data_IF_178404425336
#
_entry.id   IF_178404425336
#
_cell.length_a   1.000
_cell.length_b   1.000
_cell.length_c   1.000
_cell.angle_alpha   90.00
_cell.angle_beta   90.00
_cell.angle_gamma   90.00
#
_symmetry.space_group_name_H-M   'P 1'
#
loop_
_entity.id
_entity.type
_entity.pdbx_description
1 polymer ?
#
# COMPACT_ATOMS: atom_id res chain seq x y z
N UNK A 1 -24.07 6.70 -0.59
CA UNK A 1 -24.90 6.00 -1.27
C UNK A 1 -26.45 5.77 0.07
N UNK A 2 -27.60 6.44 -0.56
CA UNK A 2 -28.51 6.28 0.22
C UNK A 2 -28.62 4.75 0.63
N UNK A 3 -28.95 4.25 2.41
CA UNK A 3 -28.62 2.95 2.47
C UNK A 3 -30.32 2.00 2.31
N UNK A 4 -31.20 2.90 1.79
CA UNK A 4 -32.63 1.94 0.99
C UNK A 4 -32.49 1.72 -0.66
N UNK A 5 -31.29 2.32 -1.00
CA UNK A 5 -31.03 1.61 -2.55
C UNK A 5 -30.14 0.21 -2.26
N UNK A 6 -30.10 -0.19 -1.55
CA UNK A 6 -29.43 -1.43 -1.78
C UNK A 6 -30.59 -2.81 -1.47
N UNK A 7 -31.71 -2.75 -1.00
CA UNK A 7 -32.59 -3.66 -0.65
C UNK A 7 -33.80 -3.43 -1.67
N UNK A 8 -33.67 -2.06 -2.19
CA UNK A 8 -34.65 -1.98 -3.75
C UNK A 8 -34.25 -2.86 -5.02
N UNK A 9 -32.75 -2.70 -5.05
CA UNK A 9 -31.41 -3.34 -5.90
C UNK A 9 -31.95 -4.99 -5.65
N UNK A 10 -31.85 -5.59 -4.35
CA UNK A 10 -31.97 -6.67 -4.28
C UNK A 10 -33.31 -7.44 -4.88
N UNK A 11 -34.11 -6.46 -4.45
CA UNK A 11 -35.74 -6.63 -4.77
C UNK A 11 -36.40 -7.09 -5.82
N UNK A 12 -35.38 -6.39 -6.95
CA UNK A 12 -35.79 -6.41 -8.38
C UNK A 12 -35.26 -7.60 -8.69
N UNK A 13 -34.31 -7.76 -8.26
CA UNK A 13 -32.93 -8.69 -8.69
C UNK A 13 -33.99 -9.97 -8.75
N UNK A 14 -34.54 -10.07 -7.37
CA UNK A 14 -35.33 -11.39 -6.85
C UNK A 14 -36.26 -11.99 -7.53
N UNK A 15 -37.07 -10.61 -8.04
CA UNK A 15 -38.68 -10.28 -9.01
C UNK A 15 -38.34 -10.91 -10.28
N UNK A 16 -37.10 -10.67 -10.83
CA UNK A 16 -36.97 -11.22 -12.44
C UNK A 16 -36.68 -12.80 -12.28
N UNK A 17 -35.87 -13.29 -11.37
CA UNK A 17 -35.75 -14.62 -10.89
C UNK A 17 -36.53 -15.37 -11.06
N UNK A 18 -37.44 -15.02 -9.98
CA UNK A 18 -38.82 -15.41 -9.59
C UNK A 18 -39.93 -15.59 -11.08
N UNK A 19 -40.22 -14.76 -11.60
CA UNK A 19 -40.73 -14.80 -13.01
C UNK A 19 -40.64 -15.50 -13.94
N UNK A 20 -39.25 -15.89 -14.31
CA UNK A 20 -38.66 -16.54 -15.03
C UNK A 20 -38.50 -18.52 -14.67
N UNK A 21 -38.82 -18.69 -13.54
CA UNK A 21 -39.29 -19.65 -13.06
C UNK A 21 -41.09 -20.45 -13.50
N UNK A 22 -41.46 -19.02 -13.11
CA UNK A 22 -42.84 -19.53 -13.33
C UNK A 22 -43.60 -19.54 -14.71
N UNK A 23 -42.31 -18.92 -16.03
CA UNK A 23 -42.27 -19.20 -17.18
C UNK A 23 -42.13 -20.43 -18.20
N UNK A 24 -41.87 -21.64 -16.92
CA UNK A 24 -41.82 -23.06 -17.80
C UNK A 24 -39.93 -23.43 -18.37
N UNK A 25 -39.44 -22.09 -17.89
CA UNK A 25 -38.05 -22.64 -18.56
C UNK A 25 -37.11 -22.65 -17.25
N UNK A 26 -36.72 -23.61 -16.72
CA UNK A 26 -36.25 -23.95 -14.98
C UNK A 26 -34.22 -23.89 -15.59
N UNK A 27 -34.29 -24.29 -16.62
CA UNK A 27 -33.10 -23.89 -17.18
C UNK A 27 -32.05 -22.66 -17.23
N UNK A 28 -33.28 -21.67 -17.59
CA UNK A 28 -32.87 -20.26 -17.72
C UNK A 28 -32.93 -19.30 -16.42
N UNK A 29 -33.81 -19.78 -15.70
CA UNK A 29 -33.60 -19.30 -14.23
C UNK A 29 -32.35 -19.79 -13.56
N UNK A 30 -32.02 -20.78 -13.30
CA UNK A 30 -30.81 -21.26 -12.67
C UNK A 30 -29.47 -20.36 -13.18
N UNK A 31 -29.34 -20.41 -14.62
CA UNK A 31 -28.14 -19.33 -15.67
C UNK A 31 -28.67 -17.84 -14.85
N UNK A 32 -29.57 -17.09 -14.84
CA UNK A 32 -29.78 -15.95 -14.18
C UNK A 32 -29.58 -15.84 -13.05
N UNK A 33 -30.25 -16.45 -12.11
CA UNK A 33 -29.54 -16.42 -10.81
C UNK A 33 -27.76 -16.51 -10.52
N UNK A 34 -27.11 -17.68 -11.43
CA UNK A 34 -26.07 -18.01 -10.94
C UNK A 34 -25.26 -16.45 -11.51
N UNK A 35 -25.60 -15.61 -12.72
CA UNK A 35 -25.18 -14.70 -13.63
C UNK A 35 -25.42 -13.08 -13.20
N UNK A 36 -26.64 -13.48 -11.74
CA UNK A 36 -26.77 -12.46 -11.07
C UNK A 36 -25.95 -12.52 -9.82
N UNK A 37 -25.53 -13.82 -9.08
CA UNK A 37 -24.46 -14.12 -7.97
C UNK A 37 -23.36 -13.77 -8.21
N UNK A 38 -22.78 -13.98 -9.48
CA UNK A 38 -21.79 -13.59 -9.76
C UNK A 38 -21.20 -12.20 -10.25
N UNK A 39 -22.49 -12.04 -10.62
CA UNK A 39 -22.20 -10.12 -11.22
C UNK A 39 -22.39 -9.16 -10.05
N UNK A 40 -23.15 -9.84 -8.89
CA UNK A 40 -23.09 -9.29 -7.65
C UNK A 40 -21.98 -9.18 -6.93
N UNK A 41 -21.25 -11.00 -7.35
CA UNK A 41 -19.79 -10.45 -5.95
C UNK A 41 -19.15 -9.32 -7.25
N UNK A 42 -18.75 -9.68 -7.96
CA UNK A 42 -18.15 -8.88 -9.33
C UNK A 42 -18.06 -7.61 -8.66
N UNK A 43 -19.38 -6.83 -8.36
CA UNK A 43 -19.70 -6.01 -8.12
C UNK A 43 -19.40 -4.92 -6.84
N UNK A 44 -19.52 -6.23 -6.12
CA UNK A 44 -18.93 -5.72 -4.76
C UNK A 44 -17.54 -5.78 -4.86
N UNK A 45 -16.66 -6.20 -5.15
CA UNK A 45 -15.31 -6.54 -5.43
C UNK A 45 -15.30 -4.91 -5.46
N UNK A 46 -15.64 -4.87 -6.78
CA UNK A 46 -15.45 -3.22 -7.76
C UNK A 46 -15.59 -2.07 -6.64
N UNK A 47 -16.72 -2.10 -5.86
CA UNK A 47 -17.26 -1.08 -4.81
C UNK A 47 -16.31 -0.84 -3.55
N UNK A 48 -15.88 -1.85 -3.13
CA UNK A 48 -15.15 -1.69 -1.60
C UNK A 48 -14.93 -0.63 -1.75
N UNK A 49 -14.97 0.56 -0.65
CA UNK A 49 -14.80 1.70 -0.61
C UNK A 49 -13.11 1.58 0.19
N UNK A 50 -12.52 2.58 -0.71
CA UNK A 50 -10.99 2.79 -0.33
C UNK A 50 -11.32 3.45 0.73
N UNK A 51 -10.79 2.66 2.23
CA UNK A 51 -10.75 3.67 3.49
C UNK A 51 -9.34 4.38 3.49
N UNK A 52 -9.90 5.10 4.09
CA UNK A 52 -8.09 6.68 4.09
C UNK A 52 -6.82 5.43 5.29
N UNK A 53 -5.71 5.85 4.75
CA UNK A 53 -4.73 4.94 5.41
C UNK A 53 -3.78 6.23 6.14
N UNK A 54 -4.20 5.43 7.53
CA UNK A 54 -3.21 6.26 8.73
C UNK A 54 -4.36 7.13 9.57
N UNK A 55 -3.62 8.23 10.23
CA UNK A 55 -4.12 9.27 11.39
C UNK A 55 -3.42 10.51 10.55
N UNK A 56 -4.56 11.44 10.81
CA UNK A 56 -3.51 12.65 10.80
C UNK A 56 -2.84 13.14 11.53
N UNK A 57 -1.55 14.35 11.53
CA UNK A 57 -0.78 14.47 12.08
C UNK A 57 -0.85 14.96 13.18
N UNK A 58 -1.16 15.15 14.62
CA UNK A 58 -1.23 15.85 15.85
C UNK A 58 0.12 17.35 15.48
N UNK A 59 -0.74 18.31 15.34
CA UNK A 59 0.03 19.40 15.11
C UNK A 59 1.04 19.50 16.92
N UNK A 60 2.30 19.14 16.88
CA UNK A 60 3.04 19.91 18.10
C UNK A 60 3.77 17.98 18.66
N UNK A 61 3.44 16.90 17.82
CA UNK A 61 3.68 15.80 18.26
C UNK A 61 5.59 15.75 17.73
N UNK A 62 6.33 15.14 17.53
CA UNK A 62 7.59 14.71 17.60
C UNK A 62 7.38 14.03 16.02
N UNK A 63 8.61 14.50 15.04
CA UNK A 63 8.17 13.86 14.12
C UNK A 63 8.78 12.44 13.55
N UNK A 64 7.48 11.71 13.36
CA UNK A 64 8.38 10.39 13.16
C UNK A 64 7.87 10.02 11.29
N UNK A 65 8.70 9.99 11.08
CA UNK A 65 9.03 9.72 9.40
C UNK A 65 8.95 8.45 9.02
N UNK A 66 8.28 7.88 7.91
CA UNK A 66 8.06 7.21 7.66
C UNK A 66 8.88 6.83 5.70
N UNK A 67 9.82 6.25 5.73
CA UNK A 67 10.49 6.48 4.83
C UNK A 67 10.63 4.53 3.82
N UNK A 68 10.00 4.77 2.60
CA UNK A 68 9.79 3.57 2.28
C UNK A 68 10.14 3.52 1.08
N UNK A 69 10.97 2.27 1.11
CA UNK A 69 12.32 1.93 -0.27
C UNK A 69 12.30 0.32 -0.55
N UNK A 70 11.84 -0.06 -1.79
CA UNK A 70 12.17 -1.25 -2.26
C UNK A 70 13.36 -2.03 -2.66
N UNK A 71 14.55 -1.05 -2.47
CA UNK A 71 15.65 -1.49 -3.10
C UNK A 71 16.80 -1.07 -1.89
N UNK A 72 18.07 -1.73 -1.78
CA UNK A 72 19.16 -0.98 -1.41
C UNK A 72 19.85 0.30 -1.43
N UNK A 73 19.86 1.82 -0.47
CA UNK A 73 20.11 2.56 -0.41
C UNK A 73 22.06 2.29 0.13
N UNK A 74 22.59 2.21 -1.25
CA UNK A 74 24.18 2.41 -1.08
C UNK A 74 24.63 3.20 -1.62
N UNK A 75 24.31 4.03 -2.52
CA UNK A 75 24.83 4.85 -3.35
C UNK A 75 25.23 6.36 -2.58
N UNK A 76 26.17 6.89 -2.32
CA UNK A 76 26.95 7.84 -1.08
C UNK A 76 25.46 9.16 -1.78
N UNK A 77 24.80 9.47 -3.01
CA UNK A 77 24.55 11.11 -3.69
C UNK A 77 23.06 10.76 -3.38
N UNK A 78 22.37 9.44 -3.08
CA UNK A 78 21.22 9.32 -2.86
C UNK A 78 21.17 9.09 -1.15
N UNK A 79 21.76 8.33 -0.80
CA UNK A 79 22.12 8.66 0.96
C UNK A 79 22.12 10.26 1.16
N UNK A 80 22.98 10.84 0.75
CA UNK A 80 22.87 12.32 1.21
C UNK A 80 21.62 13.38 0.62
N UNK A 81 21.30 12.75 -0.16
CA UNK A 81 19.79 13.15 -0.82
C UNK A 81 18.53 13.03 0.15
N UNK A 82 18.64 11.85 0.17
CA UNK A 82 17.86 11.41 1.58
C UNK A 82 17.82 12.43 2.74
N UNK A 83 19.03 12.17 3.14
CA UNK A 83 19.43 12.64 4.50
C UNK A 83 19.22 14.17 4.72
N UNK A 84 19.56 14.92 3.44
CA UNK A 84 18.95 16.14 3.51
C UNK A 84 17.47 16.46 3.37
N UNK A 85 16.80 15.61 3.05
CA UNK A 85 14.86 15.44 3.00
C UNK A 85 14.80 15.47 4.33
N UNK A 86 15.46 14.37 4.77
CA UNK A 86 15.31 13.83 6.47
C UNK A 86 15.11 15.15 7.65
N UNK A 87 17.03 15.68 7.35
CA UNK A 87 17.12 16.70 8.33
C UNK A 87 16.17 17.85 8.22
N UNK A 88 15.72 18.46 7.03
CA UNK A 88 14.96 19.42 6.73
C UNK A 88 13.31 19.35 7.45
N UNK A 89 13.10 18.11 7.57
CA UNK A 89 11.62 17.70 8.33
C UNK A 89 11.68 17.33 10.01
N UNK A 90 13.02 16.38 10.00
CA UNK A 90 13.23 16.26 11.52
C UNK A 90 13.73 17.65 11.80
N UNK A 91 12.88 18.25 13.19
CA UNK A 91 13.10 19.79 13.76
C UNK A 91 13.49 19.68 14.93
N UNK A 92 13.21 18.52 15.45
CA UNK A 92 14.34 18.73 16.48
C UNK A 92 14.81 17.19 17.53
N UNK A 93 15.32 17.28 19.27
CA UNK A 93 15.53 15.36 19.82
C UNK A 93 13.94 15.11 20.03
N UNK A 94 13.95 13.96 19.64
CA UNK A 94 12.77 13.15 19.83
C UNK A 94 12.55 12.79 18.07
N UNK A 95 12.79 13.22 17.08
CA UNK A 95 11.99 12.82 16.26
C UNK A 95 12.66 11.06 15.86
N UNK A 96 11.95 10.54 14.98
CA UNK A 96 11.70 9.15 14.66
C UNK A 96 12.21 8.76 13.62
N UNK A 97 12.52 8.34 13.23
CA UNK A 97 13.16 7.42 11.43
C UNK A 97 13.11 6.06 11.31
N UNK A 98 11.81 5.83 10.56
CA UNK A 98 11.61 4.34 10.32
C UNK A 98 11.77 4.25 8.81
N UNK A 99 12.32 2.85 8.66
CA UNK A 99 12.83 2.43 7.24
C UNK A 99 11.57 1.20 6.98
N UNK A 100 10.58 1.25 6.32
CA UNK A 100 9.91 0.40 5.21
C UNK A 100 10.52 -0.23 3.93
N UNK A 101 10.94 -1.15 3.97
CA UNK A 101 11.17 -2.28 2.99
C UNK A 101 10.18 -3.62 2.75
N UNK A 102 9.42 -3.23 1.40
CA UNK A 102 8.34 -4.40 1.15
C UNK A 102 9.12 -5.66 0.88
N UNK A 103 8.67 -6.75 0.65
CA UNK A 103 9.37 -8.18 0.73
C UNK A 103 8.66 -8.43 -0.77
N UNK A 104 9.07 -7.63 -1.83
CA UNK A 104 8.22 -7.87 -2.97
C UNK A 104 8.56 -9.15 -3.68
N UNK A 105 7.97 -10.08 -4.05
CA UNK A 105 8.48 -11.15 -5.23
C UNK A 105 8.29 -10.64 -6.28
N UNK A 106 9.59 -11.59 -6.76
CA UNK A 106 9.49 -11.59 -8.51
C UNK A 106 8.36 -12.17 -9.11
N UNK A 107 7.89 -12.17 -10.45
CA UNK A 107 6.82 -13.51 -10.85
C UNK A 107 7.25 -14.48 -10.75
N UNK A 108 9.06 -14.86 -11.04
CA UNK A 108 8.77 -16.41 -10.56
C UNK A 108 8.99 -16.48 -9.49
N UNK A 109 9.04 -15.89 -8.53
CA UNK A 109 9.28 -16.63 -6.88
C UNK A 109 8.15 -16.56 -6.56
N UNK A 110 6.75 -15.80 -7.45
CA UNK A 110 5.21 -16.05 -6.88
C UNK A 110 5.00 -16.98 -7.49
N UNK A 111 5.58 -17.43 -8.81
CA UNK A 111 5.33 -18.82 -9.12
C UNK A 111 5.71 -20.09 -8.28
N UNK A 112 6.88 -20.20 -8.40
CA UNK A 112 7.42 -20.94 -6.57
C UNK A 112 7.34 -21.30 -5.92
N UNK A 113 6.36 -20.17 -5.52
CA UNK A 113 5.81 -19.76 -3.56
C UNK A 113 6.91 -19.91 -2.81
N UNK A 114 8.15 -19.06 -3.72
CA UNK A 114 9.42 -19.35 -2.74
C UNK A 114 9.50 -17.72 -2.11
N UNK A 115 8.44 -17.38 -1.39
CA UNK A 115 8.07 -15.93 -0.35
C UNK A 115 9.21 -15.97 0.35
N UNK A 116 10.44 -16.78 0.96
CA UNK A 116 11.39 -16.71 1.92
C UNK A 116 12.90 -15.75 0.74
N UNK A 117 12.75 -16.42 -0.45
CA UNK A 117 13.77 -15.35 -1.33
C UNK A 117 13.68 -14.26 -1.23
N UNK A 118 12.37 -14.08 -1.16
CA UNK A 118 11.73 -12.46 -1.37
C UNK A 118 12.42 -11.54 -0.09
N UNK A 119 11.54 -12.32 0.92
CA UNK A 119 11.88 -11.76 2.31
C UNK A 119 13.60 -11.66 2.38
N UNK A 120 14.24 -12.47 2.13
CA UNK A 120 15.92 -12.34 2.48
C UNK A 120 16.19 -11.27 2.03
N UNK A 121 15.85 -11.03 0.56
CA UNK A 121 16.45 -10.39 -0.43
C UNK A 121 15.85 -8.93 0.39
N UNK A 122 14.84 -8.65 0.52
CA UNK A 122 14.27 -7.64 1.27
C UNK A 122 15.24 -6.81 2.46
N UNK A 123 15.03 -8.07 3.47
CA UNK A 123 15.78 -8.16 4.90
C UNK A 123 17.49 -7.24 4.61
N UNK A 124 17.69 -8.14 3.76
CA UNK A 124 19.16 -7.76 3.17
C UNK A 124 19.31 -6.36 2.75
N UNK A 125 18.82 -6.03 2.02
CA UNK A 125 18.68 -4.33 1.46
C UNK A 125 18.21 -3.25 2.38
N UNK A 126 17.26 -3.98 2.98
CA UNK A 126 16.66 -2.89 4.53
C UNK A 126 18.26 -2.85 5.22
N UNK A 127 18.82 -4.08 5.59
CA UNK A 127 20.01 -3.63 6.46
C UNK A 127 21.36 -2.82 5.97
N UNK A 128 21.52 -2.89 4.22
CA UNK A 128 22.39 -1.91 3.86
C UNK A 128 21.53 -0.71 3.57
N UNK A 129 20.23 -0.62 3.53
CA UNK A 129 19.92 0.82 3.60
C UNK A 129 19.86 1.94 5.05
N UNK A 130 19.73 1.07 6.01
CA UNK A 130 19.94 1.42 7.62
C UNK A 130 21.71 1.72 7.71
N UNK A 131 22.48 0.46 7.48
CA UNK A 131 23.83 0.86 7.46
C UNK A 131 24.45 2.37 6.47
N UNK A 132 23.93 2.36 5.43
CA UNK A 132 24.69 3.83 5.28
C UNK A 132 23.67 4.71 5.66
N UNK A 133 22.52 4.89 5.91
CA UNK A 133 22.00 6.29 6.81
C UNK A 133 22.25 6.22 7.93
N UNK A 134 22.92 5.50 8.54
CA UNK A 134 23.33 5.43 10.04
C UNK A 134 24.54 5.99 9.83
N UNK A 135 25.66 5.81 8.69
CA UNK A 135 26.90 6.72 8.51
C UNK A 135 27.03 8.06 7.83
N UNK A 136 25.57 8.42 7.88
CA UNK A 136 25.11 9.58 7.04
C UNK A 136 24.53 10.28 8.13
N UNK A 137 25.06 9.60 9.51
CA UNK A 137 23.95 10.55 10.64
C UNK A 137 23.02 10.49 11.04
N UNK A 138 21.72 9.57 10.18
CA UNK A 138 20.17 9.39 10.46
C UNK A 138 20.44 8.03 11.33
N UNK A 139 19.73 7.94 12.03
CA UNK A 139 19.58 6.76 12.86
C UNK A 139 18.06 6.63 12.54
N UNK A 140 17.70 5.80 11.94
CA UNK A 140 16.57 4.52 11.43
C UNK A 140 16.39 3.53 11.93
N UNK A 141 15.23 3.34 12.27
CA UNK A 141 14.40 1.89 12.46
C UNK A 141 14.37 1.26 11.41
N UNK A 142 14.79 -0.07 11.60
CA UNK A 142 13.78 -1.04 9.81
C UNK A 142 12.66 -2.11 10.65
N UNK A 143 12.24 -2.24 9.09
CA UNK A 143 11.01 -3.03 9.00
C UNK A 143 10.82 -3.47 7.43
N UNK A 144 10.40 -4.73 7.61
CA UNK A 144 10.42 -5.58 6.38
C UNK A 144 8.90 -5.67 6.30
N UNK A 145 8.41 -4.96 5.53
CA UNK A 145 6.59 -5.24 5.48
C UNK A 145 6.52 -6.18 4.83
N UNK A 146 4.88 -6.35 4.41
CA UNK A 146 4.62 -7.04 3.20
C UNK A 146 5.03 -7.08 2.04
N UNK A 147 4.59 -7.43 0.42
CA UNK A 147 5.04 -7.63 -0.87
C UNK A 147 4.39 -6.92 -1.30
N UNK A 148 2.84 -6.55 -1.17
CA UNK A 148 1.74 -5.41 -1.65
C UNK A 148 2.53 -3.90 -0.38
N UNK A 149 2.70 -2.61 -1.52
CA UNK A 149 3.63 -1.62 -1.33
C UNK A 149 2.33 -1.03 -0.11
N UNK A 150 0.97 -0.98 -0.64
CA UNK A 150 0.15 -0.27 0.19
C UNK A 150 -0.11 -0.69 1.25
N UNK A 151 -0.35 -1.94 1.48
CA UNK A 151 -0.68 -2.55 2.58
C UNK A 151 0.39 -3.44 3.73
N UNK A 152 1.37 -3.17 2.76
CA UNK A 152 2.89 -3.08 3.90
C UNK A 152 2.89 -1.52 5.11
N UNK A 153 2.41 -0.53 4.04
CA UNK A 153 2.32 0.91 4.18
C UNK A 153 1.09 1.44 5.34
N UNK A 154 0.11 0.73 5.27
CA UNK A 154 -0.91 0.60 5.89
C UNK A 154 -0.70 0.03 7.35
N UNK A 155 -0.31 -1.84 7.38
CA UNK A 155 -0.26 -2.08 8.41
C UNK A 155 0.99 -1.39 9.17
N UNK A 156 1.93 -0.91 8.95
CA UNK A 156 3.01 -0.26 9.31
C UNK A 156 2.38 1.32 10.04
N UNK A 157 1.29 1.94 9.23
CA UNK A 157 0.86 3.25 10.40
C UNK A 157 0.34 2.62 11.24
N UNK A 158 -0.60 1.65 11.02
CA UNK A 158 -1.51 1.18 11.99
C UNK A 158 -0.35 0.99 13.43
N UNK A 159 0.77 0.85 13.61
CA UNK A 159 1.43 0.39 14.53
C UNK A 159 2.74 1.56 14.72
N UNK A 160 3.01 2.15 13.58
CA UNK A 160 3.86 3.67 13.90
C UNK A 160 2.88 4.60 13.66
N UNK A 161 2.31 5.52 13.69
CA UNK A 161 1.58 6.46 13.56
C UNK A 161 2.39 7.75 13.07
N UNK A 162 3.27 7.63 11.88
CA UNK A 162 4.00 8.53 11.11
C UNK A 162 3.07 9.74 10.61
N UNK A 163 3.97 10.95 10.87
CA UNK A 163 3.58 11.72 10.47
C UNK A 163 4.03 12.77 9.22
N UNK A 164 4.25 11.47 8.34
CA UNK A 164 5.46 11.78 7.26
C UNK A 164 5.30 10.92 6.41
N UNK A 165 5.01 10.33 5.32
CA UNK A 165 5.53 9.61 4.95
C UNK A 165 6.36 9.82 3.10
N UNK A 166 7.40 8.81 3.37
CA UNK A 166 8.25 9.34 2.29
C UNK A 166 8.63 7.87 1.70
N UNK A 167 8.14 8.16 -0.15
CA UNK A 167 8.54 6.91 -1.02
C UNK A 167 9.20 7.15 -1.99
N UNK A 168 10.83 6.36 -1.58
CA UNK A 168 11.67 6.63 -2.17
C UNK A 168 12.07 5.48 -3.62
N UNK A 169 12.25 5.79 -4.44
CA UNK A 169 11.61 4.82 -5.90
C UNK A 169 13.13 5.60 -6.77
N UNK A 170 13.61 4.37 -7.05
CA UNK A 170 14.65 3.47 -8.44
C UNK A 170 13.72 3.75 -9.55
N UNK A 171 13.73 4.38 -10.71
CA UNK A 171 12.66 4.00 -12.04
C UNK A 171 13.72 2.84 -12.65
N UNK A 172 13.27 1.42 -12.89
CA UNK A 172 11.70 1.50 -13.23
C UNK A 172 10.84 0.72 -12.22
N UNK A 173 11.33 0.54 -10.61
CA UNK A 173 10.59 0.05 -9.77
C UNK A 173 9.41 -0.20 -9.00
N UNK A 174 8.99 1.18 -9.68
CA UNK A 174 7.25 1.36 -8.95
C UNK A 174 6.80 1.35 -10.53
N UNK A 175 5.31 0.48 -10.25
CA UNK A 175 4.41 0.82 -10.94
C UNK A 175 3.69 2.10 -10.26
N UNK A 176 3.37 3.26 -11.22
CA UNK A 176 3.16 4.46 -10.40
C UNK A 176 1.74 4.08 -10.34
N UNK A 177 0.32 3.75 -10.59
CA UNK A 177 -0.56 3.08 -10.07
C UNK A 177 -0.33 3.51 -8.16
N UNK A 178 0.25 2.42 -7.89
CA UNK A 178 0.87 2.25 -6.57
C UNK A 178 0.85 3.14 -5.80
N UNK A 179 2.07 4.23 -6.63
CA UNK A 179 2.29 5.78 -5.91
C UNK A 179 1.42 6.56 -5.68
N UNK A 180 0.37 6.84 -6.75
CA UNK A 180 -0.67 7.30 -7.00
C UNK A 180 -2.21 6.85 -5.66
N UNK A 181 -2.04 5.53 -6.03
CA UNK A 181 -3.23 5.53 -4.64
C UNK A 181 -2.31 5.58 -3.32
N UNK A 182 -1.56 5.29 -2.82
CA UNK A 182 -0.84 5.98 -1.69
C UNK A 182 -1.48 7.66 -1.55
N UNK A 183 -0.88 8.53 -2.68
CA UNK A 183 -1.34 9.57 -2.49
C UNK A 183 -2.96 10.26 -2.25
N UNK A 184 -3.63 9.10 -3.33
CA UNK A 184 -4.82 9.54 -2.74
C UNK A 184 -5.70 8.78 -1.13
N UNK A 185 -5.12 7.67 -0.54
CA UNK A 185 -5.65 7.34 0.33
C UNK A 185 -5.23 7.63 1.51
N UNK A 186 -3.57 8.43 2.11
CA UNK A 186 -3.07 8.50 2.78
C UNK A 186 -3.27 9.73 3.52
N UNK A 187 -3.35 9.38 4.77
CA UNK A 187 -3.90 10.31 5.61
C UNK A 187 -2.51 11.48 6.10
N UNK A 188 -1.32 10.57 6.67
CA UNK A 188 0.12 11.47 6.75
C UNK A 188 0.40 12.59 5.24
N UNK A 189 0.81 13.84 5.05
CA UNK A 189 2.01 14.38 4.35
C UNK A 189 2.23 13.16 3.13
N UNK A 190 2.42 12.94 1.89
CA UNK A 190 3.23 12.02 0.89
C UNK A 190 4.17 12.60 0.44
N UNK A 191 5.02 12.02 0.44
CA UNK A 191 6.44 12.94 -0.65
C UNK A 191 6.80 11.72 -1.51
N UNK A 192 6.51 11.75 -2.73
CA UNK A 192 7.15 10.74 -3.63
C UNK A 192 8.67 11.31 -4.18
N UNK A 193 9.82 11.15 -3.66
CA UNK A 193 11.60 10.95 -4.30
C UNK A 193 11.81 9.94 -5.43
N UNK A 194 11.79 10.36 -6.54
CA UNK A 194 12.51 9.70 -7.96
C UNK A 194 13.89 9.78 -7.78
N UNK A 195 15.05 9.21 -7.47
CA UNK A 195 16.17 9.05 -7.68
C UNK A 195 17.00 8.39 -8.41
N UNK A 196 16.32 8.99 -9.84
CA UNK A 196 17.10 9.03 -11.07
C UNK A 196 18.09 8.74 -10.56
N UNK A 197 19.28 7.99 -11.59
CA UNK A 197 20.65 7.96 -11.82
C UNK A 197 21.10 9.20 -12.82
N UNK A 198 21.71 10.00 -11.94
CA UNK A 198 22.35 11.42 -12.78
C UNK A 198 22.68 10.42 -14.55
#
# INVERSE_FOLDING_TARGET
>A
MKSWQVPVLMAGLLGVVALTFTAGAPGLGISLLGLILVGGVILAFLAIPDDPIGTEPRSGSSSRLLLVTGFAIEDPSVVERLAAVIEADAGGPGDEVRILTPARADFLDRWATDYRSARKRAQRDLVISVASLTLAGVPAAARVGDEDLVRAVEDELAVYPATEVILATRSPDLDLETADTLRRRLRPPFRHIDLHEP
#
